data_IF_582944945580
#
_entry.id   IF_582944945580
#
_cell.length_a   1.000
_cell.length_b   1.000
_cell.length_c   1.000
_cell.angle_alpha   90.00
_cell.angle_beta   90.00
_cell.angle_gamma   90.00
#
_symmetry.space_group_name_H-M   'P 1'
#
loop_
_entity.id
_entity.type
_entity.pdbx_description
1 polymer ?
#
# COMPACT_ATOMS: atom_id res chain seq x y z
N UNK A 1 44.30 25.52 57.61
CA UNK A 1 44.29 24.52 56.39
C UNK A 1 42.92 24.26 55.91
N UNK A 2 42.86 24.64 54.80
CA UNK A 2 41.14 24.32 53.88
C UNK A 2 41.54 23.77 52.60
N UNK A 3 41.51 22.72 52.60
CA UNK A 3 41.64 22.09 50.55
C UNK A 3 40.51 22.35 50.11
N UNK A 4 40.45 23.00 49.39
CA UNK A 4 39.65 22.72 48.06
C UNK A 4 39.38 22.12 46.87
N UNK A 5 39.17 20.90 47.11
CA UNK A 5 38.73 20.10 46.14
C UNK A 5 37.77 20.65 44.74
N UNK A 6 38.58 20.97 43.32
CA UNK A 6 37.85 21.44 42.45
C UNK A 6 37.36 19.70 41.73
N UNK A 7 36.33 19.89 41.57
CA UNK A 7 35.55 19.05 41.03
C UNK A 7 35.07 19.19 39.88
N UNK A 8 35.64 18.70 38.57
CA UNK A 8 35.84 18.46 37.14
C UNK A 8 34.54 18.01 36.68
N UNK A 9 33.23 18.40 36.80
CA UNK A 9 31.54 17.77 35.74
C UNK A 9 32.54 17.54 34.59
N UNK A 10 32.54 16.28 34.20
CA UNK A 10 32.61 15.80 32.79
C UNK A 10 31.44 15.65 32.17
N UNK A 11 31.11 16.86 31.40
CA UNK A 11 29.19 16.28 30.93
C UNK A 11 29.71 15.55 29.65
N UNK A 12 28.98 14.16 30.07
CA UNK A 12 28.89 13.32 28.32
C UNK A 12 28.06 13.73 28.40
N UNK A 13 28.63 13.96 26.70
CA UNK A 13 27.11 14.58 25.67
C UNK A 13 26.95 13.66 24.79
N UNK A 14 25.89 12.58 25.70
CA UNK A 14 25.88 11.26 24.82
C UNK A 14 24.65 12.08 23.11
N UNK A 15 25.19 11.57 22.40
CA UNK A 15 24.63 12.01 21.17
C UNK A 15 22.67 11.57 21.57
N UNK A 16 22.20 12.67 21.13
CA UNK A 16 20.43 12.31 21.28
C UNK A 16 20.21 11.74 19.77
N UNK A 17 20.08 10.12 19.78
CA UNK A 17 19.79 9.57 18.34
C UNK A 17 18.19 10.12 18.11
N UNK A 18 18.10 11.13 17.36
CA UNK A 18 16.69 11.06 16.94
C UNK A 18 16.06 9.92 16.03
N UNK A 19 15.72 9.18 16.59
CA UNK A 19 14.93 8.05 15.49
C UNK A 19 13.92 8.84 14.29
N UNK A 20 14.10 8.44 13.31
CA UNK A 20 13.92 9.39 12.30
C UNK A 20 12.07 8.68 11.99
N UNK A 21 11.33 10.05 12.67
CA UNK A 21 10.19 9.11 12.31
C UNK A 21 10.05 8.22 10.64
N UNK A 22 9.22 7.26 10.56
CA UNK A 22 9.05 6.17 9.21
C UNK A 22 7.86 7.21 8.91
N UNK A 23 8.66 7.54 7.41
CA UNK A 23 7.71 8.44 6.28
C UNK A 23 6.95 7.62 5.75
N UNK A 24 5.85 7.82 5.88
CA UNK A 24 4.55 6.89 5.39
C UNK A 24 3.63 7.32 4.63
N UNK A 25 3.19 6.76 3.48
CA UNK A 25 2.22 7.06 2.68
C UNK A 25 0.96 5.50 2.55
N UNK A 26 -0.30 6.39 2.27
CA UNK A 26 -1.30 5.54 2.01
C UNK A 26 -1.88 6.86 0.17
N UNK A 27 -2.05 5.33 -0.86
CA UNK A 27 -2.86 5.89 -1.89
C UNK A 27 -3.29 5.10 -2.10
N UNK A 28 -4.66 5.85 -2.26
CA UNK A 28 -5.98 4.99 -2.80
C UNK A 28 -6.72 5.42 -3.71
N UNK A 29 -6.58 4.37 -4.63
CA UNK A 29 -7.15 4.40 -6.53
C UNK A 29 -8.52 3.79 -6.36
N UNK A 30 -9.14 4.78 -6.13
CA UNK A 30 -10.85 4.62 -6.45
C UNK A 30 -11.30 3.85 -8.31
N UNK A 31 -10.33 3.96 -9.01
CA UNK A 31 -10.52 2.84 -10.12
C UNK A 31 -10.38 2.06 -10.22
N UNK A 32 -9.58 1.05 -8.91
CA UNK A 32 -9.48 -0.60 -8.79
C UNK A 32 -9.66 -0.65 -7.45
N UNK A 33 -10.54 0.21 -6.77
CA UNK A 33 -10.64 -0.12 -5.70
C UNK A 33 -9.82 -1.03 -4.90
N UNK A 34 -8.51 0.00 -4.60
CA UNK A 34 -7.38 -0.50 -3.89
C UNK A 34 -6.68 0.41 -3.08
N UNK A 35 -6.07 -0.22 -1.98
CA UNK A 35 -5.54 0.91 -1.28
C UNK A 35 -3.55 0.36 -1.42
N UNK A 36 -2.68 1.35 -1.34
CA UNK A 36 -1.06 0.97 -1.71
C UNK A 36 -0.54 1.74 -0.48
N UNK A 37 -0.02 1.42 0.52
CA UNK A 37 0.90 1.41 1.46
C UNK A 37 2.31 1.97 1.39
N UNK A 38 2.69 2.75 1.84
CA UNK A 38 4.46 2.89 1.67
C UNK A 38 4.88 3.09 2.62
N UNK A 39 6.42 3.14 2.96
CA UNK A 39 6.81 3.27 3.73
C UNK A 39 8.33 3.32 3.57
N UNK A 40 8.38 4.66 4.22
CA UNK A 40 10.18 5.11 3.61
C UNK A 40 10.50 5.29 1.99
N UNK A 41 9.30 5.59 1.47
CA UNK A 41 9.45 5.86 -0.18
C UNK A 41 9.61 4.47 -0.46
N UNK A 42 9.63 3.14 -0.09
CA UNK A 42 9.27 1.54 -0.83
C UNK A 42 7.58 1.67 -1.04
N UNK A 43 7.48 1.09 -1.55
CA UNK A 43 6.04 -0.16 -1.90
C UNK A 43 5.78 -0.94 -1.21
N UNK A 44 4.93 -1.52 0.43
CA UNK A 44 5.37 -2.33 0.90
C UNK A 44 3.81 -3.51 0.44
N UNK A 45 2.62 -2.54 0.32
CA UNK A 45 1.62 -3.75 0.41
C UNK A 45 0.22 -2.69 -0.18
N UNK A 46 -0.36 -3.45 -1.07
CA UNK A 46 -1.86 -3.31 -1.39
C UNK A 46 -2.68 -4.14 -0.81
N UNK A 47 -3.80 -3.27 -1.11
CA UNK A 47 -5.02 -3.73 0.07
C UNK A 47 -6.27 -3.70 -0.94
N UNK A 48 -7.36 -4.70 -1.35
CA UNK A 48 -8.33 -4.47 -1.95
C UNK A 48 -9.51 -3.50 -0.54
N UNK A 49 -10.17 -2.24 -0.82
CA UNK A 49 -11.03 -1.72 -0.25
C UNK A 49 -12.42 -1.45 -0.67
N UNK A 50 -13.50 -1.09 -0.17
CA UNK A 50 -14.43 -0.87 -0.77
C UNK A 50 -14.95 1.06 -0.54
N UNK A 51 -14.87 1.62 -1.54
CA UNK A 51 -15.23 2.95 -1.43
C UNK A 51 -16.40 3.35 -1.93
N UNK A 52 -16.61 4.67 -2.01
CA UNK A 52 -17.86 5.14 -2.23
C UNK A 52 -19.17 5.02 -3.73
N UNK A 53 -20.42 4.60 -3.09
CA UNK A 53 -20.80 4.89 -4.15
C UNK A 53 -21.06 6.13 -5.04
N UNK A 54 -21.99 6.15 -6.46
CA UNK A 54 -22.16 7.20 -7.42
C UNK A 54 -22.86 8.32 -6.82
N UNK A 55 -23.44 7.75 -5.86
CA UNK A 55 -24.12 9.07 -5.32
C UNK A 55 -23.78 9.84 -3.59
N UNK A 56 -23.00 8.91 -2.85
CA UNK A 56 -21.95 9.79 -1.64
C UNK A 56 -20.35 9.08 -2.35
N UNK A 57 -19.61 9.58 -3.29
CA UNK A 57 -17.97 9.64 -3.46
C UNK A 57 -17.54 9.31 -2.74
N UNK A 58 -16.31 8.73 -2.51
CA UNK A 58 -15.20 8.83 -1.40
C UNK A 58 -14.65 10.37 -2.49
N UNK A 59 -14.15 11.24 -1.54
CA UNK A 59 -13.59 12.67 -2.26
C UNK A 59 -12.19 12.14 -2.72
N UNK A 60 -11.49 13.02 -3.21
CA UNK A 60 -10.65 12.69 -3.98
C UNK A 60 -10.14 13.95 -3.59
N UNK A 61 -8.11 13.55 -3.08
CA UNK A 61 -7.60 14.66 -2.75
C UNK A 61 -6.70 14.75 -2.01
N UNK A 62 -5.79 15.00 -1.08
CA UNK A 62 -5.10 14.67 -0.15
C UNK A 62 -5.24 14.97 1.63
N UNK A 63 -5.29 14.29 2.26
CA UNK A 63 -5.32 14.20 3.68
C UNK A 63 -4.49 13.67 4.11
N UNK A 64 -4.78 13.87 5.52
CA UNK A 64 -3.91 12.87 6.54
C UNK A 64 -4.59 12.57 7.65
N UNK A 65 -3.69 11.13 8.33
CA UNK A 65 -4.02 10.91 9.31
C UNK A 65 -4.04 11.67 10.46
N UNK A 66 -5.39 11.37 11.33
CA UNK A 66 -5.35 12.41 12.75
C UNK A 66 -5.50 11.62 13.71
N UNK A 67 -6.39 10.51 14.12
CA UNK A 67 -6.47 9.75 15.18
C UNK A 67 -6.92 8.44 14.51
N UNK A 68 -6.62 7.68 15.47
CA UNK A 68 -6.82 5.87 15.61
C UNK A 68 -7.29 5.10 16.83
N UNK A 69 -9.00 4.60 16.39
CA UNK A 69 -9.54 3.81 17.45
C UNK A 69 -9.43 2.03 17.55
N UNK A 70 -9.61 1.56 18.55
CA UNK A 70 -9.86 0.48 18.33
C UNK A 70 -11.34 -0.22 18.57
N UNK A 71 -11.72 -0.76 18.22
CA UNK A 71 -13.16 -1.06 18.02
C UNK A 71 -14.32 -0.02 18.67
N UNK A 72 -14.21 1.09 17.24
CA UNK A 72 -14.97 2.30 17.36
C UNK A 72 -16.47 2.11 17.41
N UNK A 73 -17.13 2.76 18.58
CA UNK A 73 -18.52 2.56 19.01
C UNK A 73 -19.37 3.50 17.59
N UNK A 74 -20.16 2.99 16.92
CA UNK A 74 -20.98 3.11 15.93
C UNK A 74 -22.00 3.72 16.48
N UNK A 75 -21.93 6.01 17.01
CA UNK A 75 -23.30 6.11 17.35
C UNK A 75 -24.30 6.47 16.66
N UNK A 76 -24.21 6.16 15.35
CA UNK A 76 -25.31 6.23 14.54
C UNK A 76 -26.21 5.47 14.52
N UNK A 77 -26.24 4.54 15.16
CA UNK A 77 -27.13 3.17 15.72
C UNK A 77 -26.91 3.00 17.28
N UNK A 78 -26.20 3.41 18.20
CA UNK A 78 -25.88 2.82 19.04
C UNK A 78 -25.10 1.61 19.54
N UNK A 79 -24.27 1.51 18.22
CA UNK A 79 -23.52 0.16 18.43
C UNK A 79 -22.39 -0.03 19.04
N UNK A 80 -22.23 -0.46 20.08
CA UNK A 80 -21.36 -0.93 21.05
C UNK A 80 -19.83 -1.21 20.23
N UNK A 81 -18.60 -0.44 20.29
CA UNK A 81 -16.95 -0.89 19.91
C UNK A 81 -17.34 -2.39 20.03
N UNK A 82 -16.24 -2.89 19.11
CA UNK A 82 -16.45 -4.38 19.05
C UNK A 82 -17.45 -5.30 19.22
N UNK A 83 -18.53 -5.17 18.88
CA UNK A 83 -19.72 -6.03 18.48
C UNK A 83 -19.56 -6.25 17.12
N UNK A 84 -20.15 -7.91 16.99
CA UNK A 84 -19.70 -8.30 15.85
C UNK A 84 -20.74 -7.72 14.46
N UNK A 85 -21.95 -7.04 14.57
CA UNK A 85 -22.63 -5.89 13.66
C UNK A 85 -21.62 -4.55 13.70
N UNK A 86 -20.85 -4.50 14.64
CA UNK A 86 -20.78 -2.83 13.91
C UNK A 86 -20.34 -2.97 12.79
N UNK A 87 -20.84 -1.62 11.79
CA UNK A 87 -20.00 -1.54 10.95
C UNK A 87 -18.91 -0.88 10.35
N UNK A 88 -18.56 -0.42 11.28
CA UNK A 88 -17.27 0.19 11.60
C UNK A 88 -16.18 -0.99 11.70
N UNK A 89 -15.93 -2.03 12.55
CA UNK A 89 -15.27 -3.37 12.35
C UNK A 89 -14.71 -2.93 13.40
N UNK A 90 -13.57 -3.65 13.64
CA UNK A 90 -12.03 -3.99 14.30
C UNK A 90 -11.14 -2.34 14.91
N UNK A 91 -11.34 -1.74 13.58
CA UNK A 91 -9.92 -0.53 13.32
C UNK A 91 -10.43 0.28 13.14
N UNK A 92 -10.31 1.72 13.19
CA UNK A 92 -10.58 3.08 12.71
C UNK A 92 -9.52 4.14 12.53
N UNK A 93 -9.43 4.41 11.84
CA UNK A 93 -8.67 5.89 11.34
C UNK A 93 -9.05 6.62 10.34
N UNK A 94 -8.97 7.50 11.45
CA UNK A 94 -9.28 8.90 11.04
C UNK A 94 -8.72 9.66 9.84
N UNK A 95 -9.41 10.39 8.77
CA UNK A 95 -8.24 11.24 8.20
C UNK A 95 -8.73 13.30 8.63
N UNK A 96 -8.19 13.78 8.49
CA UNK A 96 -8.37 15.25 8.65
C UNK A 96 -9.55 15.69 7.82
N UNK A 97 -10.51 15.29 7.17
CA UNK A 97 -12.00 15.77 6.97
C UNK A 97 -13.34 15.26 7.27
N UNK A 98 -14.16 16.01 7.86
CA UNK A 98 -14.87 15.49 9.02
C UNK A 98 -15.79 14.28 8.59
N UNK A 99 -15.82 13.54 9.26
CA UNK A 99 -16.67 11.86 8.93
C UNK A 99 -15.54 11.27 7.71
N UNK A 100 -14.87 10.94 7.00
CA UNK A 100 -14.15 10.15 6.79
C UNK A 100 -12.94 9.58 7.49
N UNK A 101 -13.04 8.24 6.92
CA UNK A 101 -12.30 7.41 7.32
C UNK A 101 -11.60 6.19 6.94
N UNK A 102 -10.74 5.23 7.18
CA UNK A 102 -10.34 4.42 6.82
C UNK A 102 -10.08 3.34 8.01
N UNK A 103 -11.46 1.83 7.59
CA UNK A 103 -12.18 1.20 8.94
C UNK A 103 -12.20 -0.40 8.45
N UNK A 104 -12.71 -0.98 9.53
CA UNK A 104 -12.50 -2.58 9.04
C UNK A 104 -14.25 -2.33 8.83
N UNK A 105 -15.01 -3.72 8.71
CA UNK A 105 -16.48 -4.27 7.81
C UNK A 105 -16.96 -5.28 8.88
N UNK A 106 -18.00 -5.50 8.89
CA UNK A 106 -18.69 -6.50 9.45
C UNK A 106 -19.27 -7.19 8.02
N UNK A 107 -19.05 -6.69 6.68
CA UNK A 107 -19.60 -6.95 5.65
C UNK A 107 -18.80 -7.27 4.28
N UNK A 108 -17.58 -8.36 5.22
CA UNK A 108 -16.34 -8.43 4.48
C UNK A 108 -16.82 -9.07 2.78
N UNK A 109 -17.86 -9.58 2.27
CA UNK A 109 -17.83 -10.05 0.97
C UNK A 109 -18.44 -8.75 0.21
N UNK A 110 -17.94 -7.32 0.15
CA UNK A 110 -18.34 -5.76 -0.05
C UNK A 110 -16.97 -5.29 -0.40
N UNK A 111 -15.65 -5.97 0.39
CA UNK A 111 -14.52 -5.36 -0.51
C UNK A 111 -14.29 -5.48 -1.67
N UNK A 112 -13.76 -4.75 -2.42
CA UNK A 112 -13.45 -4.45 -3.87
C UNK A 112 -14.65 -3.82 -4.54
N UNK A 113 -15.57 -3.31 -4.25
CA UNK A 113 -16.98 -2.95 -4.40
C UNK A 113 -16.83 -1.18 -4.36
N UNK A 114 -17.89 -0.32 -5.25
CA UNK A 114 -18.23 0.89 -4.89
C UNK A 114 -19.72 0.74 -4.29
N UNK A 115 -19.78 0.82 -2.59
CA UNK A 115 -20.52 0.24 -2.28
C UNK A 115 -20.81 1.42 -0.70
N UNK A 116 -19.23 1.95 -0.44
CA UNK A 116 -19.47 2.77 0.74
C UNK A 116 -20.26 3.99 0.83
N UNK A 117 -20.97 5.21 1.69
CA UNK A 117 -21.17 6.36 1.75
C UNK A 117 -20.03 7.41 1.76
N UNK A 118 -18.76 6.83 1.28
CA UNK A 118 -17.78 7.57 1.01
C UNK A 118 -16.39 7.22 2.11
N UNK A 119 -16.59 6.34 2.86
CA UNK A 119 -15.56 6.50 3.50
C UNK A 119 -15.12 5.04 3.01
N UNK A 120 -13.66 4.63 3.39
CA UNK A 120 -12.78 3.40 2.76
C UNK A 120 -13.07 2.44 3.72
N UNK A 121 -13.35 1.12 3.61
CA UNK A 121 -13.44 -0.30 4.19
C UNK A 121 -12.21 -1.13 3.71
N UNK A 122 -12.00 -1.95 4.44
CA UNK A 122 -11.18 -2.92 4.67
C UNK A 122 -11.62 -4.35 5.35
N UNK A 123 -11.06 -4.77 4.69
CA UNK A 123 -11.16 -6.63 5.54
C UNK A 123 -10.79 -6.36 7.05
N UNK A 124 -11.36 -6.86 8.31
CA UNK A 124 -10.93 -6.18 9.64
C UNK A 124 -9.71 -7.10 9.69
N UNK A 125 -8.51 -8.37 9.25
CA UNK A 125 -7.54 -8.63 9.21
C UNK A 125 -6.79 -7.74 8.41
N UNK A 126 -6.93 -6.97 7.62
CA UNK A 126 -6.16 -6.11 6.82
C UNK A 126 -5.85 -5.16 7.49
N UNK A 127 -7.03 -4.09 7.83
CA UNK A 127 -7.05 -3.20 8.55
C UNK A 127 -6.43 -3.19 10.31
N UNK A 128 -6.47 -4.44 10.55
CA UNK A 128 -5.54 -4.12 11.78
C UNK A 128 -3.99 -4.47 11.23
N UNK A 129 -3.44 -5.41 10.34
CA UNK A 129 -2.36 -4.75 9.38
C UNK A 129 -1.52 -3.63 9.72
N UNK A 130 -2.55 -3.12 8.47
CA UNK A 130 -2.53 -1.70 8.70
C UNK A 130 -2.15 -0.42 9.42
N UNK A 131 -3.22 -0.31 10.89
CA UNK A 131 -3.35 0.29 11.97
C UNK A 131 -2.31 -0.28 12.71
N UNK A 132 -1.52 -1.21 13.20
CA UNK A 132 -0.32 -1.26 13.94
C UNK A 132 1.02 -0.71 13.17
N UNK A 133 0.89 -0.02 11.68
CA UNK A 133 1.91 0.38 11.71
C UNK A 133 2.14 2.00 11.13
N UNK A 134 0.38 2.05 10.96
CA UNK A 134 0.97 3.73 10.04
C UNK A 134 0.87 4.43 11.39
N UNK A 135 1.29 5.66 11.03
CA UNK A 135 1.17 6.49 11.93
C UNK A 135 0.60 7.56 11.83
N UNK A 136 0.09 8.36 13.22
CA UNK A 136 -0.03 9.45 12.96
C UNK A 136 0.18 10.85 12.17
N UNK A 137 -0.79 11.20 11.27
CA UNK A 137 0.21 12.43 10.45
C UNK A 137 0.42 11.74 9.08
N UNK A 138 0.60 10.31 8.70
CA UNK A 138 0.74 10.21 7.74
C UNK A 138 -0.01 10.75 6.27
N UNK A 139 0.38 10.94 5.42
CA UNK A 139 -0.39 11.25 4.53
C UNK A 139 -1.62 10.40 3.51
N UNK A 140 -2.78 10.53 3.17
CA UNK A 140 -3.39 9.98 2.47
C UNK A 140 -3.82 10.36 1.10
N UNK A 141 -3.35 9.88 0.26
CA UNK A 141 -3.91 10.50 -1.36
C UNK A 141 -5.01 9.76 -2.06
N UNK A 142 -6.16 10.07 -2.34
CA UNK A 142 -7.06 9.55 -2.88
C UNK A 142 -7.51 10.07 -4.16
N UNK A 143 -6.99 9.09 -5.20
CA UNK A 143 -7.60 9.70 -6.45
C UNK A 143 -8.02 7.92 -7.56
N UNK A 144 -8.15 9.08 -8.70
CA UNK A 144 -8.19 8.12 -10.08
C UNK A 144 -7.15 7.89 -10.77
N UNK A 145 -6.64 6.66 -10.80
CA UNK A 145 -4.98 6.66 -11.63
C UNK A 145 -5.55 5.34 -11.97
N UNK A 146 -4.42 4.88 -13.33
CA UNK A 146 -4.32 3.96 -14.45
C UNK A 146 -3.10 2.94 -14.42
N UNK A 147 -2.09 3.79 -13.35
CA UNK A 147 -0.70 3.60 -13.71
C UNK A 147 -0.53 2.55 -12.16
N UNK A 148 0.94 1.99 -12.20
CA UNK A 148 1.03 1.47 -10.83
C UNK A 148 1.26 2.51 -9.66
N UNK A 149 0.47 1.85 -8.78
CA UNK A 149 0.82 2.42 -7.01
C UNK A 149 1.82 3.60 -7.38
N UNK A 150 3.54 3.47 -7.56
CA UNK A 150 5.05 4.04 -7.37
C UNK A 150 5.22 4.85 -8.19
N UNK A 151 4.40 5.11 -9.19
CA UNK A 151 4.66 5.77 -10.65
C UNK A 151 3.67 6.51 -9.88
N UNK A 152 2.17 6.42 -9.60
CA UNK A 152 1.67 7.42 -9.36
C UNK A 152 1.76 8.50 -8.24
N UNK A 153 2.52 7.69 -7.34
CA UNK A 153 2.68 7.91 -5.88
C UNK A 153 4.28 8.97 -6.49
N UNK A 154 5.06 8.77 -7.11
CA UNK A 154 6.00 9.59 -7.65
C UNK A 154 5.59 10.77 -8.27
N UNK A 155 4.84 10.95 -9.13
CA UNK A 155 3.60 11.75 -10.22
C UNK A 155 3.04 12.86 -8.99
N UNK A 156 2.63 12.04 -8.05
CA UNK A 156 2.23 13.07 -7.06
C UNK A 156 3.05 13.63 -5.95
N UNK A 157 4.68 13.80 -6.46
CA UNK A 157 5.55 14.13 -5.93
C UNK A 157 5.95 13.66 -4.40
N UNK A 158 5.45 12.17 -4.35
CA UNK A 158 6.44 11.42 -3.56
C UNK A 158 7.13 10.54 -3.18
N UNK A 159 8.38 10.92 -2.63
CA UNK A 159 9.89 10.55 -3.20
C UNK A 159 9.64 8.66 -2.66
N UNK A 160 9.49 8.01 -4.43
CA UNK A 160 9.31 6.46 -4.26
C UNK A 160 10.98 6.18 -4.99
N UNK A 161 11.53 5.30 -3.97
CA UNK A 161 12.84 4.21 -4.09
C UNK A 161 12.12 2.63 -4.81
N UNK A 162 12.30 2.56 -6.11
CA UNK A 162 11.95 1.34 -6.77
C UNK A 162 12.86 -0.14 -5.89
N UNK A 163 13.07 -1.18 -6.22
CA UNK A 163 13.53 -2.24 -5.06
C UNK A 163 14.50 -2.42 -5.94
N UNK A 164 15.44 -1.76 -6.13
CA UNK A 164 16.91 -1.38 -6.44
C UNK A 164 17.70 -0.65 -5.95
N UNK A 165 16.70 0.31 -5.35
CA UNK A 165 17.45 1.47 -4.72
C UNK A 165 17.47 3.14 -5.28
N UNK A 166 16.88 2.93 -6.85
CA UNK A 166 16.38 3.84 -7.70
C UNK A 166 15.69 4.83 -7.44
N UNK A 167 15.27 5.85 -7.86
CA UNK A 167 13.89 6.58 -8.01
C UNK A 167 13.69 6.42 -8.93
N UNK A 168 11.83 6.46 -8.76
CA UNK A 168 11.10 5.96 -10.09
C UNK A 168 10.77 7.21 -10.80
N UNK A 169 11.26 7.36 -11.90
CA UNK A 169 11.48 8.24 -13.06
C UNK A 169 10.25 8.66 -13.96
N UNK A 170 9.94 6.94 -14.62
CA UNK A 170 9.32 6.74 -14.95
C UNK A 170 8.10 5.50 -14.99
N UNK A 171 6.83 5.46 -15.64
CA UNK A 171 6.50 4.24 -15.40
C UNK A 171 6.84 2.73 -15.82
N UNK A 172 7.91 1.97 -14.44
CA UNK A 172 8.15 0.87 -14.56
C UNK A 172 7.06 -0.44 -14.77
N UNK A 173 6.67 -0.80 -16.25
CA UNK A 173 5.68 -1.61 -16.24
C UNK A 173 7.22 -2.64 -17.36
N UNK A 174 7.54 -3.91 -17.07
CA UNK A 174 8.40 -4.82 -17.81
C UNK A 174 7.48 -5.97 -18.00
N UNK A 175 7.83 -6.64 -19.15
CA UNK A 175 7.39 -7.78 -19.67
C UNK A 175 8.17 -8.77 -19.42
N UNK A 176 7.90 -9.90 -18.39
CA UNK A 176 8.96 -10.78 -18.29
C UNK A 176 8.49 -12.10 -18.50
N UNK A 177 9.30 -12.52 -19.55
CA UNK A 177 9.48 -13.77 -20.39
C UNK A 177 9.83 -14.72 -19.73
N UNK A 178 9.44 -16.10 -19.80
CA UNK A 178 9.93 -17.21 -18.71
C UNK A 178 10.74 -17.86 -19.70
N UNK A 179 12.35 -18.28 -19.33
CA UNK A 179 13.10 -18.39 -20.08
C UNK A 179 12.94 -20.66 -19.90
N UNK A 180 12.66 -21.00 -18.34
CA UNK A 180 11.96 -22.10 -18.21
C UNK A 180 10.86 -21.79 -17.53
N UNK A 181 10.33 -23.46 -17.07
CA UNK A 181 9.21 -23.67 -16.27
C UNK A 181 9.69 -22.53 -14.87
N UNK A 182 8.71 -22.45 -14.52
CA UNK A 182 8.64 -21.14 -13.37
C UNK A 182 7.33 -21.83 -12.52
N UNK A 183 7.13 -21.11 -11.43
CA UNK A 183 6.07 -21.19 -10.59
C UNK A 183 5.37 -20.16 -10.63
N UNK A 184 3.56 -19.90 -10.66
CA UNK A 184 3.43 -18.53 -9.81
C UNK A 184 3.16 -18.82 -8.35
N UNK A 185 3.60 -17.68 -7.63
CA UNK A 185 3.03 -17.99 -6.23
C UNK A 185 1.91 -16.85 -5.59
N UNK A 186 0.68 -17.16 -4.99
CA UNK A 186 0.06 -16.12 -4.63
C UNK A 186 1.24 -15.95 -3.14
N UNK A 187 0.76 -14.42 -2.44
CA UNK A 187 1.13 -13.73 -1.24
C UNK A 187 -0.08 -13.75 -0.30
N UNK A 188 0.15 -14.90 0.69
CA UNK A 188 -1.01 -14.85 2.30
C UNK A 188 -0.68 -13.64 2.84
N UNK A 189 -1.77 -13.37 3.53
CA UNK A 189 -1.87 -12.03 4.26
C UNK A 189 -0.29 -12.08 5.41
N UNK A 190 -0.10 -13.04 5.81
CA UNK A 190 0.84 -13.74 6.57
C UNK A 190 2.31 -13.44 5.98
N UNK A 191 2.79 -13.19 5.00
CA UNK A 191 3.59 -12.95 3.94
C UNK A 191 4.09 -14.20 3.36
N UNK A 192 3.62 -15.42 3.71
CA UNK A 192 3.85 -17.03 3.10
C UNK A 192 3.21 -16.77 1.22
N UNK A 193 4.26 -17.52 0.90
CA UNK A 193 3.99 -18.12 -0.13
C UNK A 193 3.12 -18.99 -0.91
N UNK A 194 2.37 -19.09 -1.31
CA UNK A 194 1.54 -20.59 -1.40
C UNK A 194 1.96 -20.62 -3.46
N UNK A 195 2.19 -21.69 -3.43
CA UNK A 195 2.21 -22.13 -4.95
C UNK A 195 0.76 -21.96 -5.66
N UNK A 196 0.38 -21.15 -6.59
CA UNK A 196 -1.05 -21.31 -7.06
C UNK A 196 -0.99 -22.15 -8.68
N UNK A 197 0.36 -22.25 -9.52
CA UNK A 197 0.07 -22.62 -10.83
C UNK A 197 1.75 -22.83 -11.22
N UNK A 198 2.32 -23.71 -12.10
CA UNK A 198 3.24 -23.68 -12.55
C UNK A 198 3.17 -23.15 -14.17
N UNK A 199 3.95 -22.47 -14.51
CA UNK A 199 4.16 -22.30 -15.95
C UNK A 199 5.33 -21.99 -17.04
N UNK A 200 4.75 -22.50 -17.73
CA UNK A 200 5.74 -22.81 -19.07
C UNK A 200 6.81 -22.04 -19.76
N UNK A 201 7.49 -22.38 -20.03
CA UNK A 201 8.96 -21.09 -20.84
C UNK A 201 7.90 -20.47 -22.45
N UNK A 202 8.44 -19.46 -22.37
CA UNK A 202 8.15 -18.56 -23.88
C UNK A 202 6.80 -18.01 -23.42
N UNK A 203 6.19 -18.04 -21.67
CA UNK A 203 4.82 -17.21 -21.42
C UNK A 203 5.06 -16.30 -20.75
N UNK A 204 4.38 -14.90 -21.28
CA UNK A 204 4.71 -13.57 -20.90
C UNK A 204 4.11 -12.54 -19.90
N UNK A 205 4.48 -12.43 -18.48
CA UNK A 205 3.48 -11.83 -17.68
C UNK A 205 3.91 -10.11 -17.74
N UNK A 206 3.01 -9.00 -17.39
CA UNK A 206 3.06 -8.24 -17.33
C UNK A 206 3.71 -8.27 -15.74
N UNK A 207 4.99 -7.47 -15.39
CA UNK A 207 5.21 -6.80 -14.15
C UNK A 207 5.54 -5.57 -13.69
N UNK A 208 4.59 -5.42 -12.22
CA UNK A 208 4.52 -4.46 -11.64
C UNK A 208 5.86 -4.01 -10.87
N UNK A 209 6.52 -4.70 -9.92
CA UNK A 209 8.01 -4.67 -9.28
C UNK A 209 8.49 -6.12 -9.37
N UNK A 210 9.87 -6.05 -8.61
CA UNK A 210 11.18 -7.09 -8.84
C UNK A 210 11.61 -6.96 -7.41
N UNK A 211 11.37 -7.87 -6.42
CA UNK A 211 12.20 -7.66 -5.16
C UNK A 211 13.18 -8.25 -5.23
N UNK A 212 14.17 -7.92 -4.14
CA UNK A 212 15.70 -7.81 -3.88
C UNK A 212 15.87 -9.84 -3.78
N UNK A 213 15.04 -10.96 -3.37
CA UNK A 213 15.31 -11.68 -3.63
C UNK A 213 14.68 -12.27 -5.12
N UNK A 214 14.75 -12.17 -6.50
CA UNK A 214 14.16 -12.51 -7.43
C UNK A 214 13.33 -12.70 -7.56
N UNK A 215 11.97 -12.17 -6.87
CA UNK A 215 10.38 -11.98 -7.33
C UNK A 215 10.39 -11.23 -7.56
N UNK A 216 9.21 -11.78 -8.73
CA UNK A 216 8.27 -10.86 -9.49
C UNK A 216 6.88 -10.28 -9.24
N UNK A 217 6.59 -9.46 -8.83
CA UNK A 217 4.85 -8.83 -8.47
C UNK A 217 4.33 -8.54 -9.95
N UNK A 218 3.22 -10.03 -10.45
CA UNK A 218 2.74 -9.41 -11.39
C UNK A 218 1.23 -8.99 -11.56
N UNK A 219 0.98 -8.44 -10.43
CA UNK A 219 -0.24 -8.01 -9.85
C UNK A 219 -1.38 -8.99 -9.01
N UNK A 220 -2.04 -8.40 -8.07
CA UNK A 220 -3.53 -9.62 -8.01
C UNK A 220 -2.52 -10.30 -6.48
N UNK A 221 -1.29 -9.93 -5.78
CA UNK A 221 -0.97 -10.72 -5.10
C UNK A 221 0.34 -12.36 -5.32
N UNK A 222 -0.01 -12.10 -6.74
CA UNK A 222 0.64 -12.83 -7.34
C UNK A 222 2.19 -12.51 -7.73
N UNK A 223 2.96 -13.56 -7.91
CA UNK A 223 4.56 -13.52 -8.00
C UNK A 223 5.29 -14.89 -8.47
N UNK A 224 6.13 -14.05 -9.14
CA UNK A 224 7.24 -15.28 -10.20
C UNK A 224 8.74 -15.39 -9.38
N UNK A 225 8.74 -15.86 -9.05
CA UNK A 225 10.42 -16.42 -8.13
C UNK A 225 11.21 -16.96 -8.94
N UNK A 226 12.26 -16.03 -9.43
CA UNK A 226 13.41 -16.60 -10.25
C UNK A 226 14.82 -16.23 -8.92
N UNK A 227 15.02 -17.20 -7.75
CA UNK A 227 16.10 -17.21 -7.05
C UNK A 227 17.43 -17.70 -7.36
N UNK A 228 17.92 -18.16 -8.21
CA UNK A 228 18.57 -18.48 -9.06
C UNK A 228 19.08 -16.68 -10.37
N UNK A 229 18.32 -16.01 -10.61
CA UNK A 229 18.28 -14.90 -11.46
C UNK A 229 18.97 -15.59 -12.74
N UNK A 230 18.41 -16.44 -13.61
CA UNK A 230 18.16 -16.98 -14.78
C UNK A 230 17.65 -17.52 -15.85
N UNK A 231 16.53 -17.67 -15.11
CA UNK A 231 15.13 -18.19 -15.41
C UNK A 231 14.21 -17.35 -16.16
N UNK A 232 14.56 -16.05 -16.39
CA UNK A 232 13.77 -14.95 -16.62
C UNK A 232 14.30 -13.94 -17.34
N UNK A 233 13.98 -13.42 -18.69
CA UNK A 233 14.24 -12.05 -19.57
C UNK A 233 13.21 -11.37 -18.93
N UNK A 234 13.58 -10.18 -18.63
CA UNK A 234 12.39 -9.01 -18.10
C UNK A 234 13.03 -8.17 -19.04
N UNK A 235 12.38 -7.72 -19.76
CA UNK A 235 12.14 -6.30 -20.92
C UNK A 235 11.71 -4.88 -20.40
N UNK A 236 11.86 -4.12 -19.84
CA UNK A 236 10.98 -2.95 -19.65
C UNK A 236 9.93 -2.62 -20.55
N UNK A 237 8.92 -2.01 -20.89
CA UNK A 237 8.42 -2.12 -21.20
C UNK A 237 8.17 -0.31 -21.32
N UNK A 238 7.60 0.57 -22.78
CA UNK A 238 8.18 2.19 -22.32
C UNK A 238 6.40 2.32 -21.84
N UNK A 239 6.49 3.64 -21.40
CA UNK A 239 4.96 4.15 -20.73
C UNK A 239 4.25 4.62 -21.85
N UNK A 240 5.08 5.28 -23.26
CA UNK A 240 4.13 5.31 -24.54
C UNK A 240 3.32 4.57 -25.02
N UNK A 241 3.60 2.96 -24.97
CA UNK A 241 3.22 1.94 -25.53
C UNK A 241 2.08 1.74 -24.68
N UNK A 242 2.12 1.46 -23.37
CA UNK A 242 1.51 1.03 -22.31
C UNK A 242 -0.20 2.04 -22.52
N UNK A 243 0.00 2.71 -22.11
CA UNK A 243 -0.67 4.25 -22.05
C UNK A 243 -1.62 3.84 -23.58
N UNK A 244 -1.14 3.81 -24.27
CA UNK A 244 -1.61 3.54 -25.58
C UNK A 244 -2.69 2.18 -25.81
N UNK A 245 -2.12 1.15 -25.05
CA UNK A 245 -2.98 -0.22 -24.78
C UNK A 245 -3.80 -0.49 -24.19
N UNK A 246 -3.81 1.08 -23.33
CA UNK A 246 -4.68 0.76 -22.20
C UNK A 246 -6.18 2.01 -22.91
N UNK A 247 -5.61 2.73 -23.29
CA UNK A 247 -6.85 3.63 -23.89
C UNK A 247 -7.56 2.76 -24.82
N UNK A 248 -6.87 1.95 -25.93
CA UNK A 248 -7.78 1.16 -26.61
C UNK A 248 -8.38 -0.09 -25.77
N UNK A 249 -7.95 -0.73 -24.64
CA UNK A 249 -8.74 -1.48 -24.09
C UNK A 249 -9.94 -1.15 -23.41
N UNK A 250 -9.67 -0.30 -22.75
CA UNK A 250 -11.15 0.62 -21.94
C UNK A 250 -12.18 1.38 -22.56
N UNK A 251 -11.88 1.91 -23.96
CA UNK A 251 -12.50 2.64 -24.62
C UNK A 251 -12.22 4.45 -24.04
N UNK A 252 -10.86 4.97 -23.28
CA UNK A 252 -10.54 5.48 -22.91
C UNK A 252 -10.34 6.73 -23.60
N UNK A 253 -11.19 8.01 -24.34
CA UNK A 253 -10.17 8.98 -25.20
C UNK A 253 -8.54 9.60 -24.52
#
# INVERSE_FOLDING_TARGET
>A
MKKVCLMVIFFFCLPISTFASADHLILINLTTNQLSFFENGKYVRTFPVTTGKRNTPTPEGTFCIINKYKNKEYHRKNIPGGAPNNPLGTRWIGLNEKEYAIHGTNREGTIGRRESNGCIRMHDRDIQWLYDRVSLRTKVIISQFYTSPEYAAHKLGYRVTSWNGRIVEEEQIGMLTLVDRMNIYWQEPNGQFTKVKTVLPNERYTVYSRGKNGSYYIGNNLYIMDETGGKIRYEQVPYSILSNIYKRKYNVQ
#
